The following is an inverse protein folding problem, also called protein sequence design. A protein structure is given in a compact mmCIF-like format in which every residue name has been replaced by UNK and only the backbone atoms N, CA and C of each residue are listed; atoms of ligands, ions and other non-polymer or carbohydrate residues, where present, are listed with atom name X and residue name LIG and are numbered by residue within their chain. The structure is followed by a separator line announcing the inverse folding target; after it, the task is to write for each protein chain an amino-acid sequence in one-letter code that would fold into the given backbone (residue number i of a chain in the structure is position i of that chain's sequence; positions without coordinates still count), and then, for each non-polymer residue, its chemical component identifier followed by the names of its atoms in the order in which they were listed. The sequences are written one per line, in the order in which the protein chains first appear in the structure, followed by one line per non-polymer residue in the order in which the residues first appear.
data_IF_151516666652
#
_entry.id   IF_151516666652
#
_cell.length_a   1.000
_cell.length_b   1.000
_cell.length_c   1.000
_cell.angle_alpha   90.00
_cell.angle_beta   90.00
_cell.angle_gamma   90.00
#
_symmetry.space_group_name_H-M   'P 1'
#
loop_
_entity.id
_entity.type
_entity.pdbx_description
1 polymer ?
#
# COMPACT_ATOMS: atom_id res chain seq x y z
N UNK A 1 -8.18 -15.39 -7.34
CA UNK A 1 -7.19 -14.79 -6.10
C UNK A 1 -5.51 -14.64 -6.97
N UNK A 2 -5.01 -13.42 -6.80
CA UNK A 2 -3.60 -13.67 -6.72
C UNK A 2 -2.74 -14.35 -6.55
N UNK A 3 -2.06 -14.75 -6.85
CA UNK A 3 -0.83 -15.42 -5.63
C UNK A 3 0.25 -14.81 -4.77
N UNK A 4 -0.02 -13.39 -5.15
CA UNK A 4 0.73 -12.36 -4.26
C UNK A 4 -0.34 -12.15 -3.27
N UNK A 5 -1.01 -12.71 -3.48
CA UNK A 5 -2.19 -11.58 -2.22
C UNK A 5 -2.32 -12.44 -0.83
N UNK A 6 -1.86 -11.32 0.13
CA UNK A 6 -0.76 -12.16 1.71
C UNK A 6 -2.61 -13.14 1.79
N UNK A 7 -1.98 -14.09 2.91
CA UNK A 7 -3.05 -14.37 3.56
C UNK A 7 -3.43 -13.43 4.46
N UNK A 8 -4.29 -13.48 5.40
CA UNK A 8 -4.97 -13.52 7.01
C UNK A 8 -3.75 -13.34 7.88
N UNK A 9 -3.47 -12.05 8.71
CA UNK A 9 -2.31 -12.01 9.44
C UNK A 9 -2.53 -12.14 10.47
N UNK A 10 -3.02 -13.31 11.41
CA UNK A 10 -3.21 -13.41 12.11
C UNK A 10 -3.46 -12.61 13.66
N UNK A 11 -2.60 -11.97 14.16
CA UNK A 11 -2.61 -11.25 15.55
C UNK A 11 -3.11 -9.72 14.87
N UNK A 12 -3.39 -9.16 16.03
CA UNK A 12 -3.33 -7.58 16.47
C UNK A 12 -4.89 -6.46 15.34
N UNK A 13 -4.42 -5.51 15.06
CA UNK A 13 -5.73 -5.09 14.49
C UNK A 13 -5.77 -4.94 13.10
N UNK A 14 -7.01 -5.31 13.50
CA UNK A 14 -8.11 -5.91 11.63
C UNK A 14 -8.37 -4.42 10.70
N UNK A 15 -8.71 -3.61 11.41
CA UNK A 15 -9.56 -2.50 10.55
C UNK A 15 -8.64 -1.39 9.95
N UNK A 16 -8.26 -1.40 9.07
CA UNK A 16 -7.64 0.16 8.52
C UNK A 16 -8.21 1.21 9.27
N UNK A 17 -7.13 1.96 9.68
CA UNK A 17 -6.89 3.00 10.85
C UNK A 17 -7.07 4.54 10.40
N UNK A 18 -6.78 3.83 8.90
CA UNK A 18 -6.45 5.57 8.05
C UNK A 18 -7.80 5.60 7.50
N UNK A 19 -8.22 7.01 7.27
CA UNK A 19 -9.53 7.08 6.45
C UNK A 19 -9.37 6.12 4.89
N UNK A 20 -10.41 5.30 5.19
CA UNK A 20 -10.67 3.50 4.71
C UNK A 20 -11.34 4.50 2.93
N UNK A 21 -11.87 4.97 3.38
CA UNK A 21 -12.70 5.74 1.89
C UNK A 21 -11.57 6.28 0.49
N UNK A 22 -10.86 6.90 1.49
CA UNK A 22 -9.77 7.69 0.79
C UNK A 22 -8.62 6.59 0.30
N UNK A 23 -8.21 5.72 0.86
CA UNK A 23 -7.26 4.88 0.56
C UNK A 23 -8.11 3.76 -0.35
N UNK A 24 -9.41 3.32 0.27
CA UNK A 24 -10.12 2.95 -1.41
C UNK A 24 -10.13 3.39 -2.98
N UNK A 25 -10.52 4.62 -2.23
CA UNK A 25 -9.94 5.67 -3.85
C UNK A 25 -9.23 5.35 -4.52
N UNK A 26 -7.54 5.80 -4.17
CA UNK A 26 -6.67 5.60 -4.04
C UNK A 26 -6.43 4.30 -4.79
N UNK A 27 -6.61 3.62 -4.69
CA UNK A 27 -6.41 1.84 -4.57
C UNK A 27 -7.00 1.70 -6.31
N UNK A 28 -8.41 2.34 -5.78
CA UNK A 28 -9.45 2.18 -7.34
C UNK A 28 -8.78 3.06 -8.56
N UNK A 29 -8.24 4.10 -8.49
CA UNK A 29 -7.55 4.74 -9.40
C UNK A 29 -6.33 4.14 -10.06
N UNK A 30 -5.83 3.80 -8.85
CA UNK A 30 -4.32 2.74 -9.32
C UNK A 30 -4.78 1.45 -10.30
N UNK A 31 -5.80 0.98 -9.92
CA UNK A 31 -6.64 -0.03 -10.32
C UNK A 31 -7.14 0.37 -11.93
N UNK A 32 -7.26 1.39 -12.09
CA UNK A 32 -8.18 2.00 -13.42
C UNK A 32 -6.77 2.21 -14.10
N UNK A 33 -6.01 2.83 -14.09
CA UNK A 33 -4.40 3.22 -14.47
C UNK A 33 -4.26 1.62 -15.19
N UNK A 34 -3.96 0.85 -13.96
CA UNK A 34 -3.33 -0.26 -14.83
C UNK A 34 -4.39 -1.31 -15.71
N UNK A 35 -5.13 -0.92 -15.91
CA UNK A 35 -6.01 -1.17 -17.06
C UNK A 35 -5.68 -0.98 -18.05
N UNK A 36 -5.18 0.44 -18.12
CA UNK A 36 -5.14 1.56 -19.21
C UNK A 36 -3.73 0.85 -19.64
N UNK A 37 -2.37 0.84 -18.71
CA UNK A 37 -1.25 0.08 -19.25
C UNK A 37 -1.43 -1.18 -19.89
N UNK A 38 -2.30 -2.02 -19.00
CA UNK A 38 -2.85 -3.35 -20.25
C UNK A 38 -3.12 -3.44 -21.66
N UNK A 39 -3.87 -2.07 -21.71
CA UNK A 39 -4.54 -1.75 -23.15
C UNK A 39 -3.47 -1.06 -23.96
N UNK A 40 -2.78 -0.18 -23.24
CA UNK A 40 -1.74 0.39 -23.74
C UNK A 40 -0.52 -0.88 -24.65
N UNK A 41 -0.31 -1.82 -23.97
CA UNK A 41 0.23 -2.67 -23.99
C UNK A 41 -0.19 -3.85 -25.33
N UNK A 42 -1.64 -4.38 -24.76
CA UNK A 42 -2.27 -4.97 -26.06
C UNK A 42 -2.40 -4.05 -27.63
N UNK A 43 -2.04 -2.94 -27.65
CA UNK A 43 -2.64 -1.80 -28.25
C UNK A 43 -1.17 -1.81 -28.99
N UNK A 44 -0.11 -2.12 -28.62
CA UNK A 44 1.43 -1.80 -29.38
C UNK A 44 1.86 -0.52 -29.43
N UNK A 45 1.57 -0.05 -28.37
CA UNK A 45 2.15 1.34 -27.80
C UNK A 45 3.38 1.60 -27.69
N UNK A 46 3.77 2.72 -28.02
CA UNK A 46 5.17 2.87 -27.70
C UNK A 46 6.13 2.22 -26.63
N UNK A 47 7.08 1.51 -26.59
CA UNK A 47 7.32 1.48 -25.54
C UNK A 47 7.28 2.78 -23.84
N UNK A 48 8.05 3.47 -24.49
CA UNK A 48 8.52 4.63 -23.86
C UNK A 48 7.35 4.70 -23.11
N UNK A 49 6.49 5.12 -23.65
CA UNK A 49 4.81 5.94 -23.02
C UNK A 49 4.43 4.92 -22.18
N UNK A 50 4.59 3.64 -22.51
CA UNK A 50 3.60 2.89 -21.63
C UNK A 50 4.79 3.37 -20.49
N UNK A 51 5.92 3.13 -20.08
CA UNK A 51 7.20 2.71 -19.28
C UNK A 51 6.66 4.73 -18.45
N UNK A 52 6.35 5.64 -19.20
CA UNK A 52 5.77 6.59 -18.22
C UNK A 52 4.26 6.53 -17.66
N UNK A 53 3.69 5.91 -18.16
CA UNK A 53 2.60 5.34 -17.71
C UNK A 53 3.14 4.44 -16.12
N UNK A 54 3.91 3.47 -16.40
CA UNK A 54 4.11 2.62 -15.53
C UNK A 54 4.90 3.14 -14.20
N UNK A 55 5.93 4.57 -14.36
CA UNK A 55 6.56 5.40 -13.25
C UNK A 55 5.47 6.41 -12.43
N UNK A 56 4.27 6.75 -12.94
CA UNK A 56 3.94 7.52 -12.61
C UNK A 56 2.32 6.19 -11.26
N UNK A 57 2.44 4.88 -12.01
CA UNK A 57 1.76 4.42 -11.44
C UNK A 57 2.49 3.51 -9.73
N UNK A 58 3.50 3.71 -10.28
CA UNK A 58 4.46 3.47 -8.51
C UNK A 58 4.54 4.46 -8.09
N UNK A 59 4.70 6.24 -8.63
CA UNK A 59 4.65 7.08 -7.99
C UNK A 59 2.88 7.42 -7.25
N UNK A 60 1.56 6.66 -7.23
CA UNK A 60 0.63 6.76 -6.73
C UNK A 60 0.60 5.32 -6.02
N UNK A 61 1.52 4.35 -6.25
CA UNK A 61 1.61 3.62 -5.12
C UNK A 61 2.35 3.82 -3.62
N UNK A 62 3.36 4.79 -4.04
CA UNK A 62 3.60 5.26 -2.70
C UNK A 62 3.19 6.15 -2.10
N UNK A 63 2.28 6.95 -3.26
CA UNK A 63 1.41 8.10 -2.41
C UNK A 63 0.53 7.20 -1.19
N UNK A 64 -0.35 6.10 -1.89
CA UNK A 64 -0.90 5.17 -1.27
C UNK A 64 -0.52 4.72 0.18
N UNK A 65 0.83 4.32 -0.21
CA UNK A 65 1.37 3.96 1.16
C UNK A 65 1.78 4.62 2.23
N UNK A 66 2.45 5.84 1.83
CA UNK A 66 2.71 6.76 2.84
C UNK A 66 0.78 6.97 3.42
N UNK A 67 -0.08 6.79 2.76
CA UNK A 67 -1.36 7.72 3.19
C UNK A 67 -1.58 6.52 4.54
N UNK A 68 -1.29 5.15 4.24
CA UNK A 68 -1.81 4.32 5.12
C UNK A 68 -0.70 4.13 6.28
N UNK A 69 0.52 4.23 5.96
CA UNK A 69 1.86 4.16 6.99
C UNK A 69 0.90 5.27 7.86
N UNK A 70 0.69 6.77 7.53
CA UNK A 70 0.36 7.98 8.22
C UNK A 70 -0.68 7.17 9.39
N UNK A 71 -1.91 6.93 8.71
CA UNK A 71 -2.81 6.50 9.38
C UNK A 71 -2.53 5.65 10.54
N UNK A 72 -1.58 4.32 10.39
CA UNK A 72 -1.55 3.70 10.90
C UNK A 72 -0.15 4.12 12.04
N UNK A 73 0.52 4.94 12.14
CA UNK A 73 1.30 5.70 12.93
C UNK A 73 0.59 6.73 13.85
N UNK A 74 -0.73 7.40 13.61
CA UNK A 74 -1.13 8.25 14.28
C UNK A 74 -2.45 7.40 14.97
N UNK A 75 -2.88 6.11 14.77
CA UNK A 75 -3.85 5.76 15.11
C UNK A 75 -3.45 4.02 15.59
N UNK A 76 -2.89 3.51 15.20
CA UNK A 76 -2.97 1.85 15.00
C UNK A 76 -1.75 1.45 16.67
N UNK A 77 -0.86 2.42 16.40
CA UNK A 77 0.56 2.58 17.17
C UNK A 77 0.79 3.18 18.33
N UNK A 78 -0.36 4.17 18.52
CA UNK A 78 -0.68 4.52 19.62
C UNK A 78 -1.58 4.38 21.00
N UNK A 79 -2.27 3.26 19.74
CA UNK A 79 -3.32 2.60 20.45
C UNK A 79 -2.43 1.18 21.06
N UNK A 80 -1.49 0.61 20.16
CA UNK A 80 -0.91 -0.71 20.63
C UNK A 80 0.07 -0.48 22.06
N UNK A 81 0.63 0.72 21.82
CA UNK A 81 1.18 1.48 23.59
C UNK A 81 0.52 1.60 24.71
N UNK A 82 -1.00 1.59 24.50
CA UNK A 82 -2.12 1.97 25.23
C UNK A 82 -2.48 0.51 25.70
N UNK A 83 -2.27 -0.27 24.91
CA UNK A 83 -2.55 -1.94 25.36
C UNK A 83 -1.06 -2.60 25.77
N UNK A 84 -0.38 -1.81 25.53
CA UNK A 84 1.10 -2.64 26.28
C UNK A 84 1.20 -3.01 25.35
N UNK A 85 1.01 -3.32 23.75
CA UNK A 85 1.76 -3.99 22.63
C UNK A 85 3.25 -3.47 22.22
N UNK A 86 3.41 -3.20 22.95
CA UNK A 86 4.98 -1.89 22.45
C UNK A 86 5.77 -2.78 21.83
N UNK A 87 6.38 -3.98 22.47
CA UNK A 87 7.23 -5.12 21.81
C UNK A 87 6.77 -5.27 20.34
N UNK A 88 6.03 -5.39 20.12
CA UNK A 88 4.54 -5.70 19.02
C UNK A 88 5.26 -4.78 18.12
N UNK A 89 4.73 -3.43 18.58
CA UNK A 89 4.37 -2.38 17.35
C UNK A 89 5.84 -2.16 16.99
N UNK A 90 7.01 -2.00 18.39
CA UNK A 90 8.31 -1.51 17.37
C UNK A 90 8.88 -2.95 16.67
N UNK A 91 8.99 -4.14 16.91
CA UNK A 91 8.99 -5.35 15.83
C UNK A 91 8.54 -4.99 14.59
N UNK A 92 6.89 -4.77 14.28
CA UNK A 92 6.27 -4.58 12.61
C UNK A 92 6.91 -3.48 12.02
N UNK A 93 6.98 -1.87 13.10
CA UNK A 93 7.94 -0.99 12.35
C UNK A 93 9.18 -1.38 11.90
N UNK A 94 9.89 -1.69 12.52
CA UNK A 94 10.91 -2.22 12.10
C UNK A 94 10.79 -3.23 10.90
N UNK A 95 10.02 -3.92 11.14
CA UNK A 95 9.73 -4.96 9.39
C UNK A 95 9.61 -4.36 8.44
N UNK A 96 9.11 -3.16 8.57
CA UNK A 96 8.48 -2.09 7.43
C UNK A 96 9.50 -1.24 7.20
N UNK A 97 10.72 -0.51 8.17
CA UNK A 97 12.02 -0.67 7.53
C UNK A 97 12.32 -1.14 6.20
N UNK A 98 12.94 -2.37 7.23
CA UNK A 98 13.47 -3.53 6.20
C UNK A 98 12.89 -3.81 4.78
N UNK A 99 11.42 -3.78 5.06
CA UNK A 99 11.02 -4.36 3.40
C UNK A 99 10.92 -2.76 3.01
N UNK A 100 10.97 -1.33 3.47
CA UNK A 100 11.51 -0.16 2.32
C UNK A 100 12.82 0.15 1.93
N UNK A 101 13.56 -0.68 3.04
CA UNK A 101 14.96 -0.32 2.09
C UNK A 101 15.41 -1.59 1.03
N UNK A 102 14.76 -1.93 0.76
CA UNK A 102 14.77 -3.07 -0.61
C UNK A 102 14.11 -2.70 -1.77
#
# INVERSE_FOLDING_TARGET
MPLWYPLPQGAGIRDVQADKKQIMNRLASIEGHLRGICRMVEDDVYCVDILKQSYAVERAVKAFESALLEGHLSSCVPTGFKEGRDSEMIRELGELFQLARK
#
